data_IF_061641868472
#
_entry.id   IF_061641868472
#
_cell.length_a   1.000
_cell.length_b   1.000
_cell.length_c   1.000
_cell.angle_alpha   90.00
_cell.angle_beta   90.00
_cell.angle_gamma   90.00
#
_symmetry.space_group_name_H-M   'P 1'
#
loop_
_entity.id
_entity.type
_entity.pdbx_description
1 polymer ?
#
# COMPACT_ATOMS: atom_id res chain seq x y z
N UNK A 1 37.59 22.32 31.32
CA UNK A 1 36.18 22.77 30.73
C UNK A 1 36.13 21.72 29.47
N UNK A 2 36.89 21.03 28.51
CA UNK A 2 36.69 20.13 27.83
C UNK A 2 35.80 19.30 27.81
N UNK A 3 35.76 18.34 29.37
CA UNK A 3 35.07 17.35 29.62
C UNK A 3 33.39 17.46 29.60
N UNK A 4 33.42 18.72 30.73
CA UNK A 4 31.74 18.73 30.66
C UNK A 4 31.18 19.20 29.47
N UNK A 5 31.73 19.91 28.54
CA UNK A 5 30.87 20.15 27.12
C UNK A 5 30.47 18.56 26.71
N UNK A 6 31.67 17.79 26.64
CA UNK A 6 31.32 16.27 26.22
C UNK A 6 30.23 15.66 26.59
N UNK A 7 30.35 16.06 28.08
CA UNK A 7 28.71 15.38 29.16
C UNK A 7 27.57 16.16 28.63
N UNK A 8 28.00 17.15 28.26
CA UNK A 8 26.31 17.95 28.15
C UNK A 8 26.24 17.78 26.79
N UNK A 9 26.74 17.37 25.94
CA UNK A 9 26.75 17.18 24.24
C UNK A 9 26.13 15.98 24.06
N UNK A 10 26.54 14.38 24.89
CA UNK A 10 26.18 13.63 25.08
C UNK A 10 24.69 13.15 25.92
N UNK A 11 24.69 14.36 26.68
CA UNK A 11 23.12 14.66 27.10
C UNK A 11 21.96 15.13 26.33
N UNK A 12 22.68 16.02 25.58
CA UNK A 12 21.92 16.75 24.41
C UNK A 12 21.34 15.13 23.25
N UNK A 13 22.39 14.99 22.86
CA UNK A 13 22.45 13.95 21.65
C UNK A 13 21.13 12.86 21.76
N UNK A 14 21.34 12.49 23.28
CA UNK A 14 20.60 10.98 23.57
C UNK A 14 19.37 12.07 24.10
N UNK A 15 18.93 12.78 24.21
CA UNK A 15 17.64 13.14 24.03
C UNK A 15 17.16 13.79 22.75
N UNK A 16 17.81 14.26 21.94
CA UNK A 16 17.55 14.45 20.54
C UNK A 16 17.52 13.06 19.86
N UNK A 17 18.21 11.93 20.44
CA UNK A 17 17.81 10.46 19.39
C UNK A 17 16.28 10.23 20.46
N UNK A 18 15.75 10.27 21.49
CA UNK A 18 14.95 9.44 22.32
C UNK A 18 13.74 10.54 21.15
N UNK A 19 13.81 11.69 21.12
CA UNK A 19 12.35 12.44 20.49
C UNK A 19 12.31 12.27 18.76
N UNK A 20 12.79 11.72 18.22
CA UNK A 20 13.18 11.56 16.52
C UNK A 20 11.85 9.83 16.69
N UNK A 21 10.85 10.45 16.44
CA UNK A 21 9.88 9.14 15.82
C UNK A 21 9.80 8.61 14.94
N UNK A 22 10.08 9.20 13.91
CA UNK A 22 10.01 8.59 12.12
C UNK A 22 11.65 8.73 11.90
N UNK A 23 11.23 7.27 10.75
CA UNK A 23 12.95 6.99 10.03
C UNK A 23 13.04 8.34 9.17
N UNK A 24 12.71 9.10 8.85
CA UNK A 24 12.49 10.52 8.04
C UNK A 24 13.07 11.31 9.27
N UNK A 25 12.58 11.90 10.25
CA UNK A 25 13.77 12.58 11.05
C UNK A 25 15.16 12.30 11.58
N UNK A 26 14.93 10.80 11.70
CA UNK A 26 16.40 10.16 11.73
C UNK A 26 17.12 10.32 10.82
N UNK A 27 16.76 10.28 9.54
CA UNK A 27 17.56 10.00 8.21
C UNK A 27 18.50 11.43 8.35
N UNK A 28 17.38 13.24 8.45
CA UNK A 28 17.46 14.35 8.73
C UNK A 28 18.43 14.27 9.58
N UNK A 29 18.12 13.99 10.92
CA UNK A 29 19.24 14.71 12.12
C UNK A 29 20.82 13.78 11.66
N UNK A 30 20.97 12.01 11.08
CA UNK A 30 22.04 11.51 10.59
C UNK A 30 22.64 12.64 9.32
N UNK A 31 21.72 13.32 8.44
CA UNK A 31 22.35 13.82 7.10
C UNK A 31 22.80 15.44 7.74
N UNK A 32 22.47 15.85 8.88
CA UNK A 32 22.89 16.98 9.27
C UNK A 32 24.38 16.93 10.41
N UNK A 33 24.07 16.01 11.54
CA UNK A 33 25.04 16.14 12.33
C UNK A 33 26.37 14.90 11.94
N UNK A 34 25.82 14.28 10.97
CA UNK A 34 27.21 12.98 10.80
C UNK A 34 27.65 12.68 9.67
N UNK A 35 28.80 12.46 9.69
CA UNK A 35 29.51 12.53 8.29
C UNK A 35 28.95 11.12 7.55
N UNK A 36 28.97 11.10 6.57
CA UNK A 36 28.43 10.07 5.60
C UNK A 36 27.60 10.43 4.64
N UNK A 37 27.10 9.31 4.01
CA UNK A 37 26.42 9.64 2.57
C UNK A 37 25.09 9.90 3.14
N UNK A 38 24.15 10.45 4.54
CA UNK A 38 23.06 10.26 4.54
C UNK A 38 22.17 11.01 4.10
N UNK A 39 22.75 12.36 3.43
CA UNK A 39 21.79 13.37 2.40
C UNK A 39 21.48 12.26 0.87
N UNK A 40 22.16 11.34 0.31
CA UNK A 40 22.03 10.24 -0.94
C UNK A 40 21.18 8.94 -0.45
N UNK A 41 21.10 8.69 1.20
CA UNK A 41 19.99 7.65 1.37
C UNK A 41 18.90 8.12 1.80
N UNK A 42 18.97 9.63 2.33
CA UNK A 42 17.67 10.62 2.22
C UNK A 42 16.57 10.19 1.08
N UNK A 43 17.63 11.03 0.12
CA UNK A 43 17.18 11.11 -1.50
C UNK A 43 16.64 9.61 -2.30
N UNK A 44 17.06 8.66 -1.89
CA UNK A 44 16.75 7.11 -2.16
C UNK A 44 15.74 6.96 -0.90
N UNK A 45 15.41 6.94 0.01
CA UNK A 45 14.50 6.78 0.88
C UNK A 45 13.55 7.72 0.20
N UNK A 46 13.24 8.36 0.09
CA UNK A 46 11.93 9.52 -0.62
C UNK A 46 11.71 9.22 -1.99
N UNK A 47 12.53 8.93 -3.23
CA UNK A 47 12.36 8.22 -3.86
C UNK A 47 11.77 6.63 -4.23
N UNK A 48 12.34 5.56 -3.35
CA UNK A 48 11.62 4.50 -3.35
C UNK A 48 10.08 4.63 -2.59
N UNK A 49 9.72 5.68 -1.50
CA UNK A 49 8.49 5.93 -0.77
C UNK A 49 7.49 6.57 -2.00
N UNK A 50 7.79 7.42 -2.83
CA UNK A 50 7.28 7.77 -3.79
C UNK A 50 7.03 6.57 -4.43
N UNK A 51 7.63 5.69 -5.35
CA UNK A 51 7.27 4.59 -6.03
C UNK A 51 6.65 3.81 -5.22
N UNK A 52 6.18 3.33 -3.75
CA UNK A 52 5.29 2.95 -3.30
C UNK A 52 3.92 3.82 -3.21
N UNK A 53 4.14 5.12 -3.07
CA UNK A 53 2.91 5.79 -2.63
C UNK A 53 2.24 5.65 -4.46
N UNK A 54 3.13 6.02 -5.52
CA UNK A 54 2.49 5.99 -6.49
C UNK A 54 1.38 4.48 -7.00
N UNK A 55 2.38 3.45 -6.38
CA UNK A 55 1.81 2.48 -6.78
C UNK A 55 0.63 1.78 -5.95
N UNK A 56 0.04 2.26 -4.76
CA UNK A 56 -1.32 2.63 -3.63
C UNK A 56 -1.77 2.84 -4.80
N UNK A 57 -1.62 4.32 -5.00
CA UNK A 57 -2.84 5.23 -5.71
C UNK A 57 -3.17 4.47 -6.98
N UNK A 58 -2.40 3.68 -7.99
CA UNK A 58 -2.43 3.16 -9.04
C UNK A 58 -3.57 1.60 -8.54
N UNK A 59 -3.33 1.28 -7.36
CA UNK A 59 -3.82 0.35 -7.02
C UNK A 59 -5.58 0.23 -6.29
N UNK A 60 -5.43 1.75 -5.62
CA UNK A 60 -6.60 2.27 -5.63
C UNK A 60 -7.81 2.82 -6.41
N UNK A 61 -6.99 3.65 -7.52
CA UNK A 61 -7.71 3.81 -8.77
C UNK A 61 -8.63 2.36 -9.60
N UNK A 62 -7.87 1.16 -9.61
CA UNK A 62 -8.30 -0.20 -10.23
C UNK A 62 -9.42 -0.51 -9.08
N UNK A 63 -8.95 -0.16 -7.70
CA UNK A 63 -10.27 -0.83 -6.57
C UNK A 63 -11.10 -0.07 -6.58
N UNK A 64 -11.62 1.62 -7.18
CA UNK A 64 -12.88 2.02 -7.82
C UNK A 64 -13.26 1.68 -8.77
N UNK A 65 -13.13 1.23 -9.83
CA UNK A 65 -13.18 0.30 -11.26
C UNK A 65 -13.86 -0.69 -10.50
N UNK A 66 -13.53 -1.39 -9.75
CA UNK A 66 -13.78 -3.34 -9.72
C UNK A 66 -15.16 -2.42 -8.63
N UNK A 67 -15.66 -1.35 -7.96
CA UNK A 67 -16.45 -1.22 -7.46
C UNK A 67 -17.60 -0.82 -8.07
N UNK A 68 -17.03 -0.13 -9.19
CA UNK A 68 -18.37 0.41 -10.10
C UNK A 68 -19.04 -0.80 -10.85
N UNK A 69 -18.00 -1.77 -11.41
CA UNK A 69 -19.11 -3.16 -12.21
C UNK A 69 -19.65 -3.30 -11.37
N UNK A 70 -18.93 -3.72 -10.20
CA UNK A 70 -20.28 -4.36 -8.75
C UNK A 70 -21.08 -4.13 -9.22
N UNK A 71 -21.76 -2.70 -9.07
CA UNK A 71 -22.57 -1.95 -8.63
C UNK A 71 -23.52 -1.97 -10.03
N UNK A 72 -22.55 -2.07 -11.02
CA UNK A 72 -23.30 -2.30 -12.87
C UNK A 72 -23.97 -3.88 -13.03
N UNK A 73 -22.87 -4.61 -12.08
CA UNK A 73 -23.18 -5.73 -11.96
C UNK A 73 -24.64 -6.73 -11.35
N UNK A 74 -24.88 -5.62 -10.37
CA UNK A 74 -26.04 -5.51 -9.41
C UNK A 74 -27.66 -5.37 -9.79
N UNK A 75 -27.13 -3.74 -10.75
CA UNK A 75 -28.33 -3.20 -11.46
C UNK A 75 -28.71 -4.15 -12.88
N UNK A 76 -27.63 -4.89 -13.45
CA UNK A 76 -27.96 -5.71 -14.32
C UNK A 76 -29.01 -6.89 -14.00
N UNK A 77 -28.62 -7.36 -12.81
CA UNK A 77 -29.44 -8.19 -12.21
C UNK A 77 -30.86 -8.27 -11.83
N UNK A 78 -30.86 -6.96 -10.98
CA UNK A 78 -32.15 -6.64 -10.78
C UNK A 78 -33.07 -6.57 -12.14
N UNK A 79 -32.80 -5.40 -13.09
CA UNK A 79 -33.51 -5.62 -14.80
C UNK A 79 -33.41 -6.48 -14.86
N UNK A 80 -32.42 -8.05 -15.30
CA UNK A 80 -32.90 -9.06 -15.50
C UNK A 80 -34.08 -9.65 -14.93
N UNK A 81 -33.88 -9.04 -13.51
CA UNK A 81 -34.96 -10.51 -12.99
C UNK A 81 -36.43 -9.58 -13.09
N UNK A 82 -36.93 -8.38 -13.36
CA UNK A 82 -37.68 -7.47 -13.46
C UNK A 82 -37.87 -8.09 -15.13
N UNK A 83 -37.22 -8.05 -15.98
CA UNK A 83 -37.41 -8.89 -17.18
C UNK A 83 -38.35 -9.89 -17.48
N UNK A 84 -37.77 -10.92 -16.47
CA UNK A 84 -37.86 -12.55 -16.29
C UNK A 84 -39.53 -12.59 -15.90
N UNK A 85 -39.72 -11.64 -14.81
CA UNK A 85 -41.13 -11.50 -13.80
C UNK A 85 -42.08 -10.68 -15.09
N UNK A 86 -41.53 -9.54 -15.89
CA UNK A 86 -42.88 -9.07 -16.92
C UNK A 86 -43.15 -10.37 -17.96
N UNK A 87 -42.00 -11.18 -18.26
CA UNK A 87 -42.09 -12.45 -19.19
C UNK A 87 -43.17 -13.73 -18.83
N UNK A 88 -43.00 -13.71 -17.29
CA UNK A 88 -43.99 -14.24 -16.72
C UNK A 88 -45.11 -13.91 -16.84
N UNK A 89 -45.41 -12.65 -16.64
CA UNK A 89 -46.68 -12.36 -16.65
C UNK A 89 -48.00 -12.02 -17.83
N UNK A 90 -46.42 -11.87 -18.78
CA UNK A 90 -47.16 -11.39 -20.22
C UNK A 90 -47.44 -12.89 -20.65
N UNK A 91 -46.93 -13.82 -19.76
CA UNK A 91 -47.47 -15.63 -20.71
C UNK A 91 -48.34 -16.08 -20.04
N UNK A 92 -49.01 -15.68 -18.96
CA UNK A 92 -49.98 -15.92 -17.89
C UNK A 92 -51.19 -14.70 -18.55
N UNK A 93 -51.19 -13.48 -18.75
CA UNK A 93 -51.99 -12.85 -19.95
C UNK A 93 -52.93 -13.26 -21.21
N UNK A 94 -51.62 -13.37 -21.81
CA UNK A 94 -51.64 -13.62 -23.13
C UNK A 94 -51.85 -14.88 -23.95
N UNK A 95 -50.82 -15.93 -23.14
CA UNK A 95 -50.70 -16.89 -23.94
C UNK A 95 -51.52 -18.60 -22.97
N UNK A 96 -51.73 -18.29 -21.74
CA UNK A 96 -52.15 -19.21 -20.82
C UNK A 96 -53.58 -19.36 -21.56
N UNK A 97 -54.34 -17.97 -21.47
CA UNK A 97 -55.66 -18.20 -21.52
C UNK A 97 -56.40 -18.77 -22.90
N UNK A 98 -55.35 -19.06 -23.79
CA UNK A 98 -55.22 -19.10 -25.39
C UNK A 98 -54.56 -20.77 -25.00
N UNK A 99 -53.93 -21.23 -24.32
CA UNK A 99 -53.67 -22.77 -24.09
C UNK A 99 -54.92 -23.43 -24.06
N UNK A 100 -55.27 -23.02 -22.39
CA UNK A 100 -56.71 -23.31 -21.74
C UNK A 100 -57.70 -23.52 -22.71
N UNK A 101 -57.88 -22.58 -23.91
CA UNK A 101 -58.89 -22.67 -24.71
C UNK A 101 -58.88 -23.95 -25.59
N UNK A 102 -57.70 -24.08 -26.56
CA UNK A 102 -56.82 -25.21 -27.10
C UNK A 102 -57.10 -26.15 -26.90
N UNK A 103 -57.38 -26.71 -25.18
CA UNK A 103 -57.25 -27.56 -24.40
C UNK A 103 -59.07 -28.06 -24.30
N UNK A 104 -59.69 -27.10 -24.23
CA UNK A 104 -61.34 -27.05 -23.91
C UNK A 104 -62.32 -27.44 -25.29
N UNK A 105 -61.36 -26.65 -26.58
CA UNK A 105 -62.16 -26.68 -27.62
C UNK A 105 -62.02 -28.49 -28.47
N UNK A 106 -63.05 -28.56 -29.06
CA UNK A 106 -62.87 -29.61 -29.98
C UNK A 106 -62.88 -29.80 -31.84
N UNK A 107 -63.17 -28.39 -31.88
CA UNK A 107 -63.07 -27.87 -33.03
C UNK A 107 -61.80 -28.29 -33.72
N UNK A 108 -61.01 -28.77 -34.60
CA UNK A 108 -60.26 -29.18 -34.81
C UNK A 108 -59.11 -27.94 -36.47
N UNK A 109 -60.14 -26.92 -36.99
CA UNK A 109 -60.04 -25.80 -37.18
C UNK A 109 -59.64 -24.94 -36.16
N UNK A 110 -60.92 -24.84 -35.05
CA UNK A 110 -60.56 -23.47 -34.28
C UNK A 110 -59.01 -23.41 -33.74
N UNK A 111 -58.64 -25.14 -32.91
CA UNK A 111 -57.48 -25.67 -32.59
C UNK A 111 -56.14 -24.79 -33.54
N UNK A 112 -56.36 -25.02 -34.52
CA UNK A 112 -55.34 -25.00 -35.60
C UNK A 112 -54.92 -23.35 -35.70
N UNK A 113 -55.97 -22.53 -35.28
CA UNK A 113 -56.20 -21.00 -35.74
C UNK A 113 -55.10 -20.84 -33.79
N UNK A 114 -55.67 -20.83 -33.11
CA UNK A 114 -55.11 -21.00 -31.90
C UNK A 114 -53.89 -21.28 -31.63
N UNK A 115 -53.25 -22.19 -32.07
CA UNK A 115 -52.13 -22.84 -32.14
C UNK A 115 -51.02 -21.85 -32.90
N UNK A 116 -51.61 -21.40 -34.44
CA UNK A 116 -50.82 -20.35 -34.82
C UNK A 116 -50.84 -18.98 -34.15
N UNK A 117 -51.81 -18.57 -33.63
CA UNK A 117 -51.84 -17.31 -32.89
C UNK A 117 -50.91 -17.47 -31.61
N UNK A 118 -50.52 -18.70 -30.61
CA UNK A 118 -50.19 -18.60 -29.63
C UNK A 118 -48.44 -19.02 -30.20
N UNK A 119 -47.76 -19.43 -31.43
CA UNK A 119 -46.75 -19.75 -32.02
C UNK A 119 -46.39 -18.06 -32.10
N UNK A 120 -47.22 -17.35 -32.91
CA UNK A 120 -47.15 -15.98 -33.16
C UNK A 120 -46.48 -15.53 -31.79
N UNK A 121 -47.39 -15.29 -30.59
CA UNK A 121 -47.14 -14.80 -29.92
C UNK A 121 -45.79 -15.19 -29.14
N UNK A 122 -45.43 -16.55 -29.06
CA UNK A 122 -44.20 -16.82 -28.34
C UNK A 122 -42.76 -16.38 -29.30
N UNK A 123 -43.14 -16.24 -30.37
CA UNK A 123 -42.17 -15.33 -31.50
C UNK A 123 -41.77 -14.25 -31.10
N UNK A 124 -43.19 -13.38 -30.63
CA UNK A 124 -42.76 -12.01 -30.20
C UNK A 124 -41.87 -12.08 -28.91
N UNK A 125 -42.59 -13.18 -27.82
CA UNK A 125 -42.19 -13.01 -26.81
C UNK A 125 -40.45 -13.25 -26.91
N UNK A 126 -39.98 -13.97 -27.48
CA UNK A 126 -38.85 -14.37 -27.84
C UNK A 126 -38.32 -13.02 -28.49
N UNK A 127 -38.26 -12.30 -28.94
CA UNK A 127 -37.43 -11.43 -29.32
C UNK A 127 -37.55 -10.19 -28.53
N UNK A 128 -39.00 -10.16 -27.73
CA UNK A 128 -38.66 -9.38 -26.60
C UNK A 128 -37.84 -9.26 -25.50
N UNK A 129 -38.17 -10.51 -24.98
CA UNK A 129 -38.03 -10.79 -23.51
C UNK A 129 -36.79 -12.00 -23.78
N UNK A 130 -36.60 -12.56 -24.38
CA UNK A 130 -35.08 -13.55 -24.16
C UNK A 130 -33.73 -12.88 -24.63
N UNK A 131 -34.18 -12.31 -26.13
CA UNK A 131 -32.63 -11.51 -25.99
C UNK A 131 -32.25 -10.27 -25.48
N UNK A 132 -33.43 -9.95 -24.70
CA UNK A 132 -33.44 -8.92 -24.06
C UNK A 132 -32.31 -9.50 -22.35
N UNK A 133 -32.89 -10.44 -22.45
CA UNK A 133 -32.19 -11.35 -20.87
C UNK A 133 -31.15 -11.63 -21.25
N UNK A 134 -31.05 -12.50 -22.58
CA UNK A 134 -29.70 -12.94 -22.79
C UNK A 134 -28.20 -11.56 -22.71
N UNK A 135 -28.90 -10.31 -23.34
CA UNK A 135 -28.36 -9.13 -23.76
C UNK A 135 -27.42 -8.89 -21.77
N UNK A 136 -28.53 -8.66 -21.15
CA UNK A 136 -28.03 -8.39 -19.65
C UNK A 136 -27.12 -9.35 -18.92
N UNK A 137 -27.35 -10.95 -19.50
CA UNK A 137 -26.83 -11.75 -18.70
C UNK A 137 -25.14 -11.85 -19.70
N UNK A 138 -24.93 -11.91 -20.80
CA UNK A 138 -24.38 -11.20 -21.37
C UNK A 138 -22.73 -10.02 -20.95
N UNK A 139 -23.70 -8.92 -20.49
CA UNK A 139 -23.20 -7.94 -19.66
C UNK A 139 -22.60 -7.90 -18.86
N UNK A 140 -23.00 -8.86 -17.56
CA UNK A 140 -23.05 -9.65 -16.66
C UNK A 140 -21.80 -10.14 -16.23
N UNK A 141 -21.58 -11.12 -17.06
CA UNK A 141 -20.66 -12.16 -17.58
C UNK A 141 -19.85 -11.27 -18.12
N UNK A 142 -19.68 -10.47 -18.88
CA UNK A 142 -18.04 -9.43 -19.29
C UNK A 142 -17.69 -8.83 -18.75
N UNK A 143 -18.63 -8.18 -17.27
CA UNK A 143 -18.07 -7.02 -16.18
C UNK A 143 -17.81 -7.79 -14.99
N UNK A 144 -17.80 -9.16 -15.36
CA UNK A 144 -17.58 -10.18 -13.69
C UNK A 144 -16.06 -10.41 -14.16
N UNK A 145 -16.02 -10.59 -15.57
CA UNK A 145 -14.71 -11.47 -15.86
C UNK A 145 -13.74 -9.82 -16.05
N UNK A 146 -14.04 -8.54 -16.43
CA UNK A 146 -13.04 -7.46 -16.14
C UNK A 146 -12.83 -7.23 -14.55
N UNK A 147 -13.57 -7.43 -13.90
CA UNK A 147 -13.56 -7.52 -12.52
C UNK A 147 -12.11 -8.44 -12.03
N UNK A 148 -12.55 -10.20 -12.61
CA UNK A 148 -10.96 -10.67 -12.31
C UNK A 148 -10.02 -10.35 -12.74
N UNK A 149 -9.75 -9.85 -14.19
CA UNK A 149 -8.89 -9.24 -14.51
C UNK A 149 -8.25 -8.14 -13.82
N UNK A 150 -9.14 -6.94 -13.81
CA UNK A 150 -8.55 -5.93 -13.07
C UNK A 150 -7.93 -6.58 -11.58
N UNK A 151 -8.52 -7.46 -10.62
CA UNK A 151 -8.42 -8.12 -9.63
C UNK A 151 -6.48 -8.52 -10.04
N UNK A 152 -6.29 -8.91 -10.76
CA UNK A 152 -5.41 -9.91 -11.36
C UNK A 152 -4.38 -8.44 -11.47
N UNK A 153 -4.33 -8.02 -12.29
CA UNK A 153 -3.65 -6.00 -12.56
C UNK A 153 -3.39 -5.72 -11.48
N UNK A 154 -4.54 -5.30 -10.28
CA UNK A 154 -3.88 -4.68 -9.06
C UNK A 154 -3.09 -5.72 -8.36
N UNK A 155 -2.98 -7.11 -7.94
CA UNK A 155 -2.01 -8.22 -7.36
C UNK A 155 -0.63 -8.18 -7.66
N UNK A 156 -0.76 -7.88 -9.24
CA UNK A 156 0.60 -8.03 -10.46
C UNK A 156 1.51 -6.61 -10.34
N UNK A 157 0.60 -5.38 -9.72
CA UNK A 157 1.42 -3.71 -9.25
C UNK A 157 1.78 -4.44 -8.47
N UNK A 158 0.87 -4.58 -7.14
CA UNK A 158 1.61 -4.46 -5.86
C UNK A 158 2.78 -5.45 -5.49
N UNK A 159 3.15 -6.51 -6.33
CA UNK A 159 3.89 -7.53 -6.30
C UNK A 159 4.94 -7.40 -7.72
N UNK A 160 4.44 -6.02 -8.08
CA UNK A 160 5.77 -5.67 -9.01
C UNK A 160 6.97 -5.67 -8.88
N UNK A 161 8.24 -6.06 -9.60
CA UNK A 161 9.80 -5.87 -9.53
C UNK A 161 10.14 -4.36 -8.74
N UNK A 162 9.81 -3.81 -8.96
CA UNK A 162 9.49 -2.22 -8.80
C UNK A 162 9.68 -1.57 -7.49
N UNK A 163 8.00 -2.33 -7.21
CA UNK A 163 7.66 -2.18 -5.71
C UNK A 163 8.00 -2.95 -4.66
N UNK A 164 8.58 -4.41 -5.45
CA UNK A 164 9.59 -5.00 -4.40
C UNK A 164 10.69 -4.44 -4.05
N UNK A 165 11.35 -3.80 -5.01
CA UNK A 165 12.70 -3.04 -4.94
C UNK A 165 12.64 -1.83 -4.01
N UNK A 166 11.81 -1.15 -4.02
CA UNK A 166 11.55 0.07 -3.13
C UNK A 166 11.40 -0.46 -1.67
N UNK A 167 10.36 -1.73 -1.63
CA UNK A 167 10.49 -1.92 -0.06
C UNK A 167 11.83 -2.50 0.38
N UNK A 168 12.22 -2.82 -0.31
CA UNK A 168 13.65 -3.47 0.35
C UNK A 168 14.56 -2.23 0.62
N UNK A 169 14.47 -1.19 -0.46
CA UNK A 169 15.31 -0.71 -0.26
C UNK A 169 15.14 0.18 0.89
N UNK A 170 13.23 0.88 1.45
CA UNK A 170 13.37 1.81 2.43
C UNK A 170 13.89 0.32 3.92
N UNK A 171 13.53 -0.52 3.94
CA UNK A 171 14.25 -1.74 4.72
C UNK A 171 15.45 -1.95 4.98
N UNK A 172 16.54 -1.49 3.96
CA UNK A 172 17.88 -1.66 4.07
C UNK A 172 18.20 -0.40 4.74
N UNK A 173 17.65 0.67 3.90
CA UNK A 173 18.04 2.31 4.87
C UNK A 173 17.65 2.26 6.23
N UNK A 174 16.48 2.14 6.47
CA UNK A 174 16.19 1.94 8.22
C UNK A 174 16.67 1.10 8.81
N UNK A 175 17.46 -0.30 8.49
CA UNK A 175 18.10 -0.80 9.39
C UNK A 175 19.22 -0.19 9.59
N UNK A 176 20.09 0.56 8.24
CA UNK A 176 21.34 1.31 8.36
C UNK A 176 21.03 2.19 9.01
N UNK A 177 19.81 2.94 9.72
CA UNK A 177 19.58 4.35 9.88
C UNK A 177 19.74 3.97 11.63
N UNK A 178 19.02 2.94 11.97
CA UNK A 178 18.84 2.13 13.25
C UNK A 178 20.06 1.90 13.58
N UNK A 179 20.53 0.93 13.39
CA UNK A 179 22.39 0.74 13.56
C UNK A 179 23.03 2.07 13.95
N UNK A 180 22.93 3.15 13.12
CA UNK A 180 23.81 4.40 13.12
C UNK A 180 23.42 5.11 14.33
N UNK A 181 21.60 4.95 15.08
CA UNK A 181 21.34 5.67 15.67
C UNK A 181 21.71 4.41 17.43
N UNK A 182 21.49 3.60 17.33
CA UNK A 182 22.03 2.79 18.24
C UNK A 182 24.00 2.80 18.68
N UNK A 183 24.67 3.17 17.39
CA UNK A 183 25.96 3.32 18.04
C UNK A 183 26.46 4.53 18.67
N UNK A 184 25.32 5.76 18.45
CA UNK A 184 25.37 6.99 18.76
C UNK A 184 24.87 6.74 20.07
N UNK A 185 23.94 6.60 20.38
CA UNK A 185 23.23 5.82 21.66
C UNK A 185 24.72 5.04 22.86
N UNK A 186 25.22 4.53 21.74
CA UNK A 186 26.26 3.36 23.00
C UNK A 186 27.32 4.40 23.02
N UNK A 187 27.57 5.21 21.90
CA UNK A 187 28.93 6.05 22.48
C UNK A 187 28.49 7.41 23.00
N UNK A 188 27.12 7.64 23.20
CA UNK A 188 26.85 8.84 24.29
C UNK A 188 26.68 8.37 25.37
N UNK A 189 26.20 6.87 25.95
CA UNK A 189 26.40 6.67 27.31
C UNK A 189 27.70 6.00 27.75
N UNK A 190 28.32 5.39 26.80
CA UNK A 190 30.02 5.13 26.85
C UNK A 190 30.60 6.76 27.73
N UNK A 191 30.21 7.69 27.16
CA UNK A 191 30.76 9.23 27.35
C UNK A 191 30.19 9.70 28.90
N UNK A 192 29.04 9.49 29.17
CA UNK A 192 28.10 9.95 29.95
C UNK A 192 28.40 9.00 31.40
N UNK A 193 28.71 7.56 30.87
CA UNK A 193 29.32 6.68 32.57
C UNK A 193 30.89 6.29 32.73
N UNK A 194 31.47 6.61 31.42
CA UNK A 194 33.19 6.43 31.89
C UNK A 194 34.10 7.40 31.86
N UNK A 195 33.28 8.57 31.76
CA UNK A 195 33.99 9.75 32.33
C UNK A 195 34.13 10.25 33.66
N UNK A 196 32.92 10.03 34.26
CA UNK A 196 33.17 10.18 35.56
C UNK A 196 34.16 9.18 36.30
N UNK A 197 33.96 7.83 35.63
CA UNK A 197 34.79 6.60 35.87
C UNK A 197 36.67 6.66 36.05
N UNK A 198 37.00 7.90 35.66
CA UNK A 198 38.38 7.93 35.11
C UNK A 198 38.80 9.23 35.80
N UNK A 199 38.42 9.75 36.73
CA UNK A 199 38.32 10.98 37.09
C UNK A 199 38.26 12.50 36.33
N UNK A 200 37.66 11.91 35.30
CA UNK A 200 37.58 12.96 34.14
C UNK A 200 38.55 13.39 33.15
N UNK A 201 39.93 12.36 33.53
CA UNK A 201 41.05 12.50 32.90
C UNK A 201 41.05 11.41 32.03
N UNK A 202 40.97 11.80 30.35
CA UNK A 202 41.07 11.08 29.23
C UNK A 202 42.11 10.46 29.42
N UNK A 203 42.18 8.51 29.87
CA UNK A 203 43.69 8.15 29.35
C UNK A 203 43.57 7.83 27.95
N UNK A 204 44.59 7.35 27.40
CA UNK A 204 45.42 7.22 26.06
C UNK A 204 44.73 6.13 25.39
N UNK A 205 43.74 5.32 26.74
CA UNK A 205 42.98 4.20 26.02
C UNK A 205 41.78 4.73 25.76
N UNK A 206 41.46 5.77 26.30
CA UNK A 206 39.69 5.95 26.13
C UNK A 206 39.35 6.73 24.63
N UNK A 207 40.45 7.33 23.82
CA UNK A 207 40.63 7.60 22.78
C UNK A 207 39.97 6.96 21.68
N UNK A 208 40.19 5.31 21.93
CA UNK A 208 40.02 4.61 20.57
C UNK A 208 38.53 4.09 20.92
N UNK A 209 37.86 4.48 22.16
CA UNK A 209 36.87 4.13 22.41
C UNK A 209 35.85 5.08 21.98
N UNK A 210 36.14 6.52 22.38
CA UNK A 210 35.05 7.64 21.78
C UNK A 210 35.56 7.79 20.76
N UNK A 211 37.03 7.90 19.94
CA UNK A 211 36.95 8.20 18.42
C UNK A 211 37.66 6.89 17.91
N UNK A 212 37.10 5.86 17.68
CA UNK A 212 37.55 5.08 16.57
C UNK A 212 38.55 5.30 15.68
N UNK A 213 38.08 6.20 14.65
CA UNK A 213 39.04 6.51 13.62
C UNK A 213 40.21 7.73 14.47
N UNK A 214 40.49 7.54 15.17
CA UNK A 214 41.70 8.35 16.32
C UNK A 214 41.82 9.68 15.71
N UNK A 215 41.07 10.38 15.26
CA UNK A 215 41.29 11.68 14.75
C UNK A 215 41.42 12.93 15.69
N UNK A 216 40.23 12.39 16.84
CA UNK A 216 40.47 13.38 17.89
C UNK A 216 41.78 13.25 18.88
N UNK A 217 42.85 11.95 18.95
CA UNK A 217 44.18 11.32 19.66
C UNK A 217 44.58 12.49 18.53
N UNK A 218 45.14 12.01 17.26
CA UNK A 218 45.75 12.90 16.45
C UNK A 218 45.68 14.09 16.49
N UNK A 219 44.61 14.98 16.73
CA UNK A 219 44.35 16.48 16.89
C UNK A 219 44.81 16.95 18.47
N UNK A 220 44.85 16.12 19.12
CA UNK A 220 44.72 16.06 20.80
C UNK A 220 46.79 16.30 20.90
N UNK A 221 47.05 15.52 20.23
CA UNK A 221 48.74 15.05 20.16
C UNK A 221 49.27 16.01 19.76
N UNK A 222 49.06 16.95 18.65
CA UNK A 222 49.04 17.53 17.97
C UNK A 222 49.25 19.41 18.28
N UNK A 223 48.09 19.35 19.24
CA UNK A 223 47.38 20.78 19.83
C UNK A 223 47.99 20.63 21.63
N UNK A 224 48.34 19.52 21.88
CA UNK A 224 48.92 19.79 23.30
C UNK A 224 49.94 20.53 23.61
N UNK A 225 49.88 21.61 24.61
CA UNK A 225 51.29 22.34 24.99
C UNK A 225 51.35 21.86 26.29
N UNK A 226 52.79 21.68 26.87
CA UNK A 226 53.46 20.71 28.32
C UNK A 226 53.64 22.76 28.81
N UNK A 227 52.90 23.03 29.88
CA UNK A 227 53.01 23.68 31.05
C UNK A 227 54.05 23.26 32.52
N UNK A 228 54.41 23.29 32.81
CA UNK A 228 55.01 22.58 34.17
C UNK A 228 53.85 24.19 35.52
N UNK A 229 53.79 23.14 36.20
CA UNK A 229 52.82 23.55 37.66
C UNK A 229 53.82 23.97 38.60
N UNK A 230 53.87 25.35 38.66
CA UNK A 230 54.63 25.94 39.88
C UNK A 230 54.66 25.87 41.00
N UNK A 231 55.04 24.54 41.64
CA UNK A 231 55.23 24.26 42.93
C UNK A 231 55.26 25.06 43.98
#
# INVERSE_FOLDING_TARGET
LCWRRAVTFAERDLQTLRELRSPRELLSHLAEEHAGDWDGKTREYESARMVLLTTKDKAQAIQGRIYTLYDQVRRLKTEALRTEREKGDDFRVRILPLRERVAATKDPAETELLESEIESLRAERTMRFDVEIETRRGSIRYALATVRDLKQSRLALERSAEAASARETLRRIESEAETAKAELIANSLRTLHALPHTNHRPSAWLFPLVDPSGAWFARLTRTAELSWEEL
#
